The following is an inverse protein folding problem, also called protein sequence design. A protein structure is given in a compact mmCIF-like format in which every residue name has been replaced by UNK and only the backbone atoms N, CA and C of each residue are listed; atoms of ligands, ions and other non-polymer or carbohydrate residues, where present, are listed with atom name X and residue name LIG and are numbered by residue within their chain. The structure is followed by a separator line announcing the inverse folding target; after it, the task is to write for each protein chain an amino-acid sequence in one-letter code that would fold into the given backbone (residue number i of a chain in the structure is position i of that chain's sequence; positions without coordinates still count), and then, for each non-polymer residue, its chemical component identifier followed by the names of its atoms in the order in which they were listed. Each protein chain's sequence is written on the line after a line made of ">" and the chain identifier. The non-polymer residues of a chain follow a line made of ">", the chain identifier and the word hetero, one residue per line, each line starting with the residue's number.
data_IF_038002587218
#
_entry.id   IF_038002587218
#
_cell.length_a   1.000
_cell.length_b   1.000
_cell.length_c   1.000
_cell.angle_alpha   90.00
_cell.angle_beta   90.00
_cell.angle_gamma   90.00
#
_symmetry.space_group_name_H-M   'P 1'
#
loop_
_entity.id
_entity.type
_entity.pdbx_description
1 polymer ?
#
# COMPACT_ATOMS: atom_id res chain seq x y z
N UNK A 1 47.21 -20.73 -46.83
CA UNK A 1 47.56 -20.31 -48.28
C UNK A 1 46.71 -19.72 -48.78
N UNK A 2 47.03 -18.21 -49.05
CA UNK A 2 47.23 -17.24 -50.37
C UNK A 2 45.44 -16.93 -50.18
N UNK A 3 45.21 -15.70 -50.50
CA UNK A 3 45.37 -14.71 -51.27
C UNK A 3 44.21 -13.72 -51.96
N UNK A 4 44.14 -12.87 -51.11
CA UNK A 4 44.14 -11.47 -51.68
C UNK A 4 43.75 -11.51 -53.17
N UNK A 5 42.91 -10.51 -53.64
CA UNK A 5 43.13 -8.82 -53.84
C UNK A 5 41.77 -8.41 -54.20
N UNK A 6 41.59 -7.07 -53.71
CA UNK A 6 41.22 -5.55 -54.84
C UNK A 6 41.38 -5.80 -56.30
N UNK A 7 40.55 -5.13 -56.72
CA UNK A 7 40.75 -3.50 -55.96
C UNK A 7 39.46 -2.62 -57.33
N UNK A 8 39.21 -1.45 -56.90
CA UNK A 8 38.93 -0.43 -57.74
C UNK A 8 38.19 -0.19 -58.84
N UNK A 9 37.65 0.40 -59.03
CA UNK A 9 37.84 2.14 -59.08
C UNK A 9 37.21 2.59 -59.98
N UNK A 10 35.86 3.71 -59.71
CA UNK A 10 35.73 5.65 -60.40
C UNK A 10 35.27 5.07 -62.26
N UNK A 11 34.22 6.26 -62.02
CA UNK A 11 34.46 7.52 -61.85
C UNK A 11 33.65 8.18 -62.90
N UNK A 12 33.26 8.70 -63.33
CA UNK A 12 32.77 10.38 -63.91
C UNK A 12 31.80 10.03 -64.95
N UNK A 13 30.97 10.93 -65.34
CA UNK A 13 30.67 13.10 -65.20
C UNK A 13 30.04 13.43 -66.07
N UNK A 14 29.00 14.55 -65.89
CA UNK A 14 28.79 15.44 -66.77
C UNK A 14 27.68 15.52 -67.95
N UNK A 15 26.82 15.93 -67.63
CA UNK A 15 25.69 17.07 -68.33
C UNK A 15 25.40 17.14 -69.07
N UNK A 16 24.87 17.94 -69.39
CA UNK A 16 24.36 19.17 -70.22
C UNK A 16 22.83 19.18 -70.73
N UNK A 17 21.78 20.57 -69.73
CA UNK A 17 21.56 21.45 -70.28
C UNK A 17 20.44 21.23 -71.01
N UNK A 18 18.92 22.25 -70.92
CA UNK A 18 18.50 23.20 -71.82
C UNK A 18 16.96 22.19 -72.17
N UNK A 19 15.77 22.52 -72.34
CA UNK A 19 15.17 24.51 -72.44
C UNK A 19 13.79 23.93 -72.02
N UNK A 20 13.25 24.56 -71.06
CA UNK A 20 11.89 25.81 -71.48
C UNK A 20 11.18 25.03 -72.32
N UNK A 21 9.69 25.25 -71.81
CA UNK A 21 8.61 25.65 -71.87
C UNK A 21 7.56 25.95 -71.03
N UNK A 22 7.23 27.40 -70.85
CA UNK A 22 6.15 28.00 -69.98
C UNK A 22 4.93 27.26 -70.36
N UNK A 23 4.01 26.96 -69.47
CA UNK A 23 2.53 27.07 -69.30
C UNK A 23 1.88 27.45 -68.17
N UNK A 24 1.16 28.46 -67.89
CA UNK A 24 0.38 28.96 -67.22
C UNK A 24 -0.44 28.19 -66.49
N UNK A 25 -0.73 27.07 -65.70
CA UNK A 25 -2.44 26.47 -65.58
C UNK A 25 -1.99 27.06 -63.97
N UNK A 26 -3.59 28.32 -63.33
CA UNK A 26 -3.42 28.88 -62.04
C UNK A 26 -3.78 27.23 -61.33
N UNK A 27 -3.33 26.67 -60.51
CA UNK A 27 -3.57 25.36 -59.34
C UNK A 27 -3.70 26.07 -58.37
N UNK A 28 -4.71 26.52 -57.79
CA UNK A 28 -4.77 26.10 -56.44
C UNK A 28 -3.55 25.64 -55.14
N UNK A 29 -3.23 25.85 -55.17
CA UNK A 29 -2.02 25.70 -53.96
C UNK A 29 -2.95 25.44 -52.50
N UNK A 30 -3.29 24.61 -52.17
CA UNK A 30 -4.25 24.59 -50.52
C UNK A 30 -3.06 24.11 -50.20
N UNK A 31 -2.25 25.15 -49.37
CA UNK A 31 -1.15 24.71 -48.28
C UNK A 31 -2.16 24.15 -46.89
N UNK A 32 -2.23 22.90 -47.14
CA UNK A 32 -2.07 22.12 -45.19
C UNK A 32 -1.18 22.28 -44.69
N UNK A 33 -1.34 23.27 -44.12
CA UNK A 33 -0.19 23.84 -43.03
C UNK A 33 -0.99 22.35 -42.04
N UNK A 34 0.00 21.77 -41.50
CA UNK A 34 -0.29 20.66 -40.34
C UNK A 34 -0.15 21.98 -39.22
N UNK A 35 -1.70 21.89 -38.23
CA UNK A 35 -1.95 22.63 -37.41
C UNK A 35 -1.27 21.72 -36.10
N UNK A 36 -0.06 22.64 -36.08
CA UNK A 36 0.85 21.93 -34.59
C UNK A 36 -0.49 22.33 -33.54
N UNK A 37 -0.84 21.43 -32.75
CA UNK A 37 -1.46 21.77 -31.73
C UNK A 37 -0.60 21.49 -30.34
N UNK A 38 0.39 22.60 -30.08
CA UNK A 38 0.94 22.76 -29.17
C UNK A 38 0.19 22.44 -27.33
N UNK A 39 0.43 21.03 -27.66
CA UNK A 39 0.09 20.92 -26.58
C UNK A 39 0.70 21.18 -25.11
N UNK A 40 -0.06 22.54 -24.69
CA UNK A 40 0.22 23.47 -23.46
C UNK A 40 0.96 22.29 -22.44
N UNK A 41 2.04 22.01 -21.83
CA UNK A 41 2.70 21.94 -21.08
C UNK A 41 2.15 22.30 -20.23
N UNK A 42 1.16 21.55 -19.21
CA UNK A 42 0.44 22.42 -18.20
C UNK A 42 1.86 23.02 -17.16
N UNK A 43 2.02 24.20 -16.80
CA UNK A 43 3.14 24.45 -15.63
C UNK A 43 3.04 23.28 -14.50
N UNK A 44 4.20 22.74 -14.19
CA UNK A 44 4.15 21.79 -13.12
C UNK A 44 3.43 22.48 -12.44
N UNK A 45 2.90 21.71 -12.07
CA UNK A 45 1.43 21.51 -10.78
C UNK A 45 2.00 22.52 -9.86
N UNK A 46 1.74 23.54 -9.43
CA UNK A 46 2.32 24.43 -8.22
C UNK A 46 1.77 23.36 -7.19
N UNK A 47 2.37 22.60 -6.13
CA UNK A 47 1.72 21.62 -4.91
C UNK A 47 1.25 22.50 -4.05
N UNK A 48 0.37 21.85 -3.58
CA UNK A 48 0.01 22.20 -2.08
C UNK A 48 0.94 23.06 -1.22
N UNK A 49 0.61 23.89 -0.26
CA UNK A 49 1.64 24.67 0.03
C UNK A 49 1.99 23.60 1.56
N UNK A 50 3.02 23.47 2.20
CA UNK A 50 4.03 22.85 2.82
C UNK A 50 2.99 23.25 4.13
N UNK A 51 2.41 22.05 5.31
CA UNK A 51 1.59 22.14 6.18
C UNK A 51 2.38 21.84 7.38
N UNK A 52 3.06 22.61 8.34
CA UNK A 52 3.50 22.39 9.53
C UNK A 52 2.82 21.54 10.37
N UNK A 53 2.97 20.42 11.15
CA UNK A 53 2.48 19.64 12.60
C UNK A 53 3.90 19.03 13.42
N UNK A 54 3.56 19.87 14.48
CA UNK A 54 4.14 19.14 15.56
C UNK A 54 3.62 17.77 16.39
N UNK A 55 4.75 17.12 16.80
CA UNK A 55 4.14 15.56 17.63
C UNK A 55 4.76 15.32 18.51
N UNK A 56 3.88 14.41 19.37
CA UNK A 56 3.67 14.66 20.70
C UNK A 56 4.11 13.09 21.14
N UNK A 57 5.46 13.06 21.10
CA UNK A 57 6.24 11.01 21.97
C UNK A 57 4.80 10.99 22.69
N UNK A 58 4.22 9.45 22.72
CA UNK A 58 3.55 8.84 23.43
C UNK A 58 4.22 7.77 24.29
N UNK A 59 4.96 6.93 23.52
CA UNK A 59 5.56 5.95 23.80
C UNK A 59 6.84 5.71 23.13
N UNK A 60 8.59 5.14 23.29
CA UNK A 60 9.30 4.75 22.30
C UNK A 60 9.42 2.90 23.11
N UNK A 61 10.69 2.58 22.87
CA UNK A 61 11.11 1.19 23.13
C UNK A 61 10.60 -0.15 22.64
N UNK A 62 10.20 0.11 21.60
CA UNK A 62 9.25 -0.70 20.69
C UNK A 62 9.75 -1.34 19.90
N UNK A 63 10.27 -2.79 19.44
CA UNK A 63 10.89 -3.73 18.70
C UNK A 63 9.62 -3.29 17.20
N UNK A 64 10.35 -2.38 16.44
CA UNK A 64 9.41 -2.12 14.85
C UNK A 64 7.73 -2.26 15.26
N UNK A 65 7.14 -1.15 15.53
CA UNK A 65 5.90 -0.92 15.77
C UNK A 65 4.99 -1.12 14.62
N UNK A 66 4.18 -1.95 14.44
CA UNK A 66 3.86 -2.53 12.91
C UNK A 66 2.21 -2.03 12.94
N UNK A 67 1.38 -2.06 13.93
CA UNK A 67 -0.45 -1.54 14.07
C UNK A 67 -0.34 -0.71 15.49
N UNK A 68 -1.32 0.11 15.12
CA UNK A 68 -1.76 0.56 16.88
C UNK A 68 -3.34 0.46 16.61
N UNK A 69 -3.85 0.32 17.68
CA UNK A 69 -5.58 0.48 17.86
C UNK A 69 -5.96 0.84 19.35
N UNK A 70 -7.30 1.30 19.75
CA UNK A 70 -7.37 2.40 21.11
C UNK A 70 -8.51 1.34 21.24
N UNK A 71 -8.97 0.65 22.64
CA UNK A 71 -9.60 -0.51 22.91
C UNK A 71 -10.88 0.61 23.68
N UNK A 72 -10.97 1.96 23.78
CA UNK A 72 -11.96 3.01 24.62
C UNK A 72 -11.76 3.12 25.51
N UNK A 73 -10.43 2.46 26.47
CA UNK A 73 -10.74 2.65 27.86
C UNK A 73 -8.95 3.58 28.24
N UNK A 74 -8.74 4.13 27.32
CA UNK A 74 -7.73 5.02 27.48
C UNK A 74 -6.20 4.08 26.99
N UNK A 75 -6.21 3.40 27.28
CA UNK A 75 -5.14 2.18 26.82
C UNK A 75 -4.72 2.58 25.04
N UNK A 76 -3.59 2.44 24.57
CA UNK A 76 -3.28 2.21 23.42
C UNK A 76 -2.29 0.74 23.14
N UNK A 77 -3.31 -0.01 22.17
CA UNK A 77 -2.40 -1.33 22.02
C UNK A 77 -1.73 -1.23 20.85
N UNK A 78 -0.16 -2.28 20.72
CA UNK A 78 0.96 -1.83 19.73
C UNK A 78 0.85 -3.37 19.52
N UNK A 79 0.69 -3.37 18.10
CA UNK A 79 1.82 -4.52 17.59
C UNK A 79 3.36 -4.64 17.44
N UNK A 80 4.36 -5.07 18.14
CA UNK A 80 5.16 -5.63 17.81
C UNK A 80 5.97 -6.49 16.44
N UNK A 81 6.63 -6.19 15.52
CA UNK A 81 6.75 -7.37 14.49
C UNK A 81 7.13 -8.67 14.98
N UNK A 82 8.30 -8.25 15.84
CA UNK A 82 8.67 -9.68 16.82
C UNK A 82 7.65 -10.73 17.28
N UNK A 83 5.81 -9.87 17.17
CA UNK A 83 5.50 -10.79 17.84
C UNK A 83 4.75 -10.77 19.17
N UNK A 84 4.61 -9.58 19.84
CA UNK A 84 4.09 -9.20 20.63
C UNK A 84 3.08 -7.65 20.61
N UNK A 85 1.80 -8.01 21.19
CA UNK A 85 0.63 -6.92 21.55
C UNK A 85 1.55 -6.31 23.00
N UNK A 86 1.81 -5.03 22.66
CA UNK A 86 2.05 -4.27 24.04
C UNK A 86 1.18 -3.28 24.00
N UNK A 87 0.83 -2.86 25.46
CA UNK A 87 0.13 -2.05 26.39
C UNK A 87 0.71 -0.98 26.52
N UNK A 88 0.20 0.41 25.69
CA UNK A 88 0.91 1.58 26.62
C UNK A 88 -0.34 2.70 27.40
N UNK A 89 -0.13 2.30 28.64
CA UNK A 89 -1.24 2.90 29.81
C UNK A 89 -0.63 3.81 30.33
N UNK A 90 -1.26 5.18 30.32
CA UNK A 90 -1.33 6.24 31.28
C UNK A 90 0.08 7.22 30.76
N UNK A 91 0.65 6.71 29.23
CA UNK A 91 1.80 7.28 28.61
C UNK A 91 3.27 6.20 28.88
N UNK A 92 2.91 5.13 29.46
CA UNK A 92 3.81 3.77 30.14
C UNK A 92 3.87 3.08 29.36
N UNK A 93 4.50 2.59 28.60
CA UNK A 93 4.75 1.02 28.13
C UNK A 93 4.84 -0.39 29.25
N UNK A 94 3.47 -1.15 29.48
CA UNK A 94 4.13 -1.91 30.39
C UNK A 94 4.80 -3.26 29.46
N UNK A 95 5.36 -4.07 31.08
CA UNK A 95 6.36 -4.77 31.10
C UNK A 95 6.23 -6.14 30.24
N UNK A 96 4.86 -6.74 30.94
CA UNK A 96 4.19 -7.59 30.07
C UNK A 96 3.28 -7.09 28.81
N UNK A 97 2.94 -7.81 27.64
CA UNK A 97 2.76 -7.60 26.65
C UNK A 97 1.25 -8.21 27.08
N UNK A 98 0.10 -7.59 25.96
CA UNK A 98 -1.12 -8.36 26.16
C UNK A 98 -1.41 -9.81 25.72
N UNK A 99 -0.35 -9.90 24.61
CA UNK A 99 -0.22 -10.91 24.25
C UNK A 99 1.05 -11.35 23.25
N UNK A 100 1.34 -12.76 23.57
CA UNK A 100 2.55 -13.23 23.25
C UNK A 100 2.57 -13.97 21.78
N UNK A 101 2.50 -13.90 20.65
CA UNK A 101 2.71 -14.79 19.53
C UNK A 101 3.92 -15.63 19.22
N UNK A 102 4.75 -15.23 19.50
CA UNK A 102 6.15 -15.81 18.99
C UNK A 102 6.22 -17.13 18.66
N UNK A 103 5.70 -18.47 20.36
CA UNK A 103 5.70 -19.82 19.66
C UNK A 103 4.45 -20.17 18.05
N UNK A 104 4.02 -19.16 17.99
CA UNK A 104 2.71 -19.26 16.46
C UNK A 104 3.81 -18.78 15.29
N UNK A 105 4.20 -18.07 15.66
CA UNK A 105 4.56 -17.30 14.34
C UNK A 105 6.60 -17.45 13.86
N UNK A 106 6.90 -17.35 12.53
CA UNK A 106 8.14 -17.59 12.18
C UNK A 106 9.32 -17.47 12.69
N UNK A 107 10.16 -17.24 13.01
CA UNK A 107 11.14 -16.15 13.87
C UNK A 107 11.53 -15.08 12.68
N UNK A 108 11.80 -14.08 12.78
CA UNK A 108 11.53 -12.76 12.35
C UNK A 108 13.57 -12.42 12.40
N UNK A 109 13.46 -11.80 11.17
CA UNK A 109 14.99 -11.22 11.21
C UNK A 109 15.36 -10.35 12.14
N UNK A 110 16.70 -10.00 11.90
CA UNK A 110 16.96 -8.80 12.73
C UNK A 110 17.18 -7.59 12.28
N UNK A 111 17.10 -7.58 10.96
CA UNK A 111 17.45 -6.51 9.50
C UNK A 111 16.58 -6.76 9.19
N UNK A 112 16.01 -5.68 7.52
CA UNK A 112 15.42 -5.99 6.90
C UNK A 112 14.41 -7.03 7.24
N UNK A 113 12.88 -7.03 7.17
CA UNK A 113 11.92 -7.81 7.40
C UNK A 113 10.86 -7.61 6.63
N UNK A 114 10.24 -8.20 6.40
CA UNK A 114 8.60 -7.62 5.72
C UNK A 114 7.44 -8.92 6.66
N UNK A 115 7.88 -9.59 7.34
CA UNK A 115 7.46 -11.03 7.98
C UNK A 115 7.43 -10.86 9.37
N UNK A 116 6.41 -11.21 9.84
CA UNK A 116 5.95 -10.75 11.61
C UNK A 116 4.76 -10.74 11.62
N UNK A 117 4.29 -10.08 12.89
CA UNK A 117 2.81 -9.14 13.71
C UNK A 117 2.70 -8.18 12.42
N UNK A 118 1.73 -8.55 11.95
CA UNK A 118 1.56 -6.89 10.77
C UNK A 118 0.66 -5.77 11.40
N UNK A 119 -0.46 -6.58 11.81
CA UNK A 119 -1.69 -5.68 12.20
C UNK A 119 -2.71 -6.45 13.11
N UNK A 120 -3.19 -5.73 13.71
CA UNK A 120 -4.18 -5.57 14.87
C UNK A 120 -5.80 -4.99 14.78
N UNK A 121 -6.70 -5.19 14.29
CA UNK A 121 -8.22 -4.81 13.99
C UNK A 121 -9.13 -5.31 15.31
N UNK A 122 -9.92 -4.20 16.19
CA UNK A 122 -10.69 -4.29 17.06
C UNK A 122 -12.17 -4.93 16.37
N UNK A 123 -13.23 -5.90 17.05
CA UNK A 123 -13.86 -6.36 16.28
C UNK A 123 -15.15 -4.95 16.25
N UNK A 124 -16.03 -3.99 15.49
CA UNK A 124 -16.80 -3.06 15.85
C UNK A 124 -17.74 -3.63 17.13
N UNK A 125 -18.11 -4.66 17.56
CA UNK A 125 -18.62 -4.76 19.12
C UNK A 125 -17.73 -5.00 20.16
N UNK A 126 -16.00 -4.36 19.86
CA UNK A 126 -15.36 -4.79 20.99
C UNK A 126 -15.95 -4.55 22.37
N UNK A 127 -16.50 -3.55 22.83
CA UNK A 127 -17.30 -3.00 24.43
C UNK A 127 -17.96 -3.75 24.79
N UNK A 128 -18.31 -4.69 23.81
CA UNK A 128 -19.09 -5.85 23.70
C UNK A 128 -19.02 -6.89 24.12
N UNK A 129 -17.79 -7.68 23.09
CA UNK A 129 -17.60 -8.88 22.90
C UNK A 129 -16.01 -9.16 23.29
N UNK A 130 -15.97 -8.32 23.56
CA UNK A 130 -14.11 -8.19 23.62
C UNK A 130 -12.95 -8.93 23.08
N UNK A 131 -13.51 -9.17 21.68
CA UNK A 131 -12.85 -9.74 20.17
C UNK A 131 -12.20 -8.71 19.69
N UNK A 132 -11.01 -9.40 19.17
CA UNK A 132 -9.66 -8.15 18.45
C UNK A 132 -9.47 -9.61 17.08
N UNK A 133 -8.18 -9.61 16.44
CA UNK A 133 -8.18 -9.97 14.99
C UNK A 133 -6.65 -9.67 15.43
N UNK A 134 -5.41 -10.48 14.61
CA UNK A 134 -4.28 -10.27 14.10
C UNK A 134 -4.03 -10.96 12.72
N UNK A 135 -3.42 -10.16 12.21
CA UNK A 135 -2.70 -10.99 11.25
C UNK A 135 -0.88 -10.96 11.70
N UNK A 136 -0.54 -12.41 10.77
CA UNK A 136 1.00 -12.74 11.46
C UNK A 136 1.35 -13.35 10.53
N UNK A 137 2.81 -13.96 10.72
CA UNK A 137 3.54 -14.34 9.72
C UNK A 137 3.70 -16.32 10.37
N UNK A 138 3.18 -17.07 9.97
CA UNK A 138 3.42 -18.88 10.65
C UNK A 138 3.81 -19.12 9.59
N UNK A 139 4.36 -20.77 10.34
CA UNK A 139 5.30 -21.50 9.65
C UNK A 139 4.52 -21.84 9.07
N UNK A 140 5.34 -22.10 7.35
CA UNK A 140 4.57 -22.79 5.71
C UNK A 140 5.04 -24.51 6.20
N UNK A 141 4.32 -24.90 5.32
CA UNK A 141 4.26 -26.74 4.67
C UNK A 141 5.59 -26.26 3.80
N UNK A 142 6.22 -27.15 3.55
CA UNK A 142 7.59 -27.31 2.51
C UNK A 142 7.19 -26.86 1.22
N UNK A 143 8.19 -26.09 0.72
CA UNK A 143 8.01 -25.02 -0.85
C UNK A 143 7.29 -23.98 -0.69
N UNK A 144 6.76 -23.11 0.67
CA UNK A 144 6.52 -22.16 0.85
C UNK A 144 7.51 -21.58 2.27
N UNK A 145 7.61 -20.38 1.89
CA UNK A 145 8.27 -19.27 2.70
C UNK A 145 7.50 -19.53 4.37
N UNK A 146 6.46 -19.25 4.01
CA UNK A 146 5.66 -18.98 5.03
C UNK A 146 3.77 -18.79 5.00
N UNK A 147 3.03 -18.95 5.86
CA UNK A 147 1.83 -18.44 5.89
C UNK A 147 1.50 -16.90 6.53
N UNK A 148 0.64 -15.90 5.73
CA UNK A 148 -0.08 -15.23 6.57
C UNK A 148 -1.51 -15.72 7.05
N UNK A 149 -1.55 -15.18 8.33
CA UNK A 149 -2.67 -15.50 9.36
C UNK A 149 -3.28 -14.93 9.62
N UNK A 150 -4.76 -14.88 8.79
CA UNK A 150 -5.71 -14.19 10.26
C UNK A 150 -6.53 -14.85 11.57
N UNK A 151 -6.01 -14.40 12.68
CA UNK A 151 -6.54 -15.36 13.68
C UNK A 151 -7.66 -14.23 14.69
N UNK A 152 -8.39 -14.53 15.01
CA UNK A 152 -9.22 -14.26 16.14
C UNK A 152 -9.01 -14.58 17.54
N UNK A 153 -9.04 -13.41 18.70
CA UNK A 153 -8.45 -13.65 19.91
C UNK A 153 -9.69 -12.42 20.58
N UNK A 154 -10.02 -13.12 21.97
CA UNK A 154 -10.50 -12.71 22.50
C UNK A 154 -9.93 -12.13 24.56
N UNK A 155 -10.36 -10.87 25.10
CA UNK A 155 -10.10 -10.81 26.37
C UNK A 155 -10.91 -11.57 27.20
N UNK A 156 -10.53 -12.68 28.47
CA UNK A 156 -11.19 -12.58 29.10
C UNK A 156 -11.73 -11.72 29.90
N UNK A 157 -12.89 -11.61 31.10
CA UNK A 157 -13.08 -10.82 31.97
C UNK A 157 -12.24 -10.30 33.06
N UNK A 158 -11.11 -10.83 33.03
CA UNK A 158 -9.95 -10.20 33.76
C UNK A 158 -8.97 -9.19 33.06
N UNK A 159 -9.22 -9.10 31.45
CA UNK A 159 -8.33 -8.28 30.35
C UNK A 159 -7.57 -9.03 30.11
N UNK A 160 -7.00 -10.15 30.46
CA UNK A 160 -6.05 -11.12 29.84
C UNK A 160 -6.46 -11.53 28.58
N UNK A 161 -5.37 -12.43 27.90
CA UNK A 161 -5.76 -13.13 26.33
C UNK A 161 -5.06 -14.60 26.65
N UNK A 162 -5.41 -15.87 26.37
CA UNK A 162 -4.62 -17.13 26.49
C UNK A 162 -4.11 -16.97 24.98
N UNK A 163 -2.93 -16.98 24.52
CA UNK A 163 -1.94 -17.06 23.58
C UNK A 163 -3.07 -18.20 22.61
N UNK A 164 -3.24 -19.77 23.94
CA UNK A 164 -3.71 -20.66 22.87
C UNK A 164 -5.05 -20.52 22.41
N UNK A 165 -5.87 -19.69 23.05
CA UNK A 165 -7.58 -19.34 22.52
C UNK A 165 -7.88 -18.95 21.06
N UNK A 166 -6.39 -18.45 20.04
CA UNK A 166 -6.37 -18.33 19.06
C UNK A 166 -7.47 -18.91 17.91
N UNK A 167 -8.28 -18.47 16.85
CA UNK A 167 -9.42 -19.02 16.30
C UNK A 167 -8.84 -18.70 14.73
N UNK A 168 -8.55 -19.47 14.18
CA UNK A 168 -8.02 -19.17 12.75
C UNK A 168 -9.29 -18.54 11.93
N UNK A 169 -8.81 -17.34 11.41
CA UNK A 169 -10.01 -17.06 10.38
C UNK A 169 -9.77 -17.24 8.79
N UNK A 170 -8.63 -17.27 8.49
CA UNK A 170 -8.08 -17.72 7.27
C UNK A 170 -6.58 -17.92 7.63
N UNK A 171 -5.99 -18.39 6.03
CA UNK A 171 -4.82 -18.52 6.38
C UNK A 171 -4.20 -18.39 4.50
N UNK A 172 -2.76 -17.39 4.24
CA UNK A 172 -2.47 -17.63 2.70
C UNK A 172 -1.36 -18.32 2.62
N UNK A 173 -0.79 -18.85 1.48
CA UNK A 173 0.39 -19.23 1.33
C UNK A 173 1.16 -17.89 0.52
N UNK A 174 2.42 -18.35 1.29
CA UNK A 174 3.25 -16.67 0.90
C UNK A 174 4.39 -17.53 0.30
N UNK A 175 4.73 -17.70 -0.95
CA UNK A 175 5.85 -18.39 -1.41
C UNK A 175 7.19 -17.30 -0.94
N UNK A 176 6.56 -16.34 -0.50
CA UNK A 176 8.42 -15.63 -0.95
C UNK A 176 8.34 -14.72 0.87
N UNK A 177 9.50 -14.13 0.85
CA UNK A 177 9.28 -13.57 2.70
C UNK A 177 9.09 -11.82 2.07
N UNK A 178 8.54 -11.57 1.68
CA UNK A 178 8.40 -10.21 1.12
C UNK A 178 6.84 -9.82 0.15
N UNK A 179 6.84 -8.57 0.01
CA UNK A 179 5.09 -8.57 -0.14
C UNK A 179 4.27 -9.07 0.39
N UNK A 180 4.23 -8.79 1.99
CA UNK A 180 3.15 -9.72 2.54
C UNK A 180 1.66 -8.95 2.61
N UNK A 181 1.73 -7.78 2.37
CA UNK A 181 0.41 -7.14 2.39
C UNK A 181 0.12 -6.79 4.32
N UNK A 182 -0.76 -7.47 4.77
CA UNK A 182 -1.20 -7.93 6.28
C UNK A 182 -1.68 -7.02 6.75
N UNK A 183 -2.37 -5.89 6.38
CA UNK A 183 -3.18 -4.83 7.06
C UNK A 183 -4.90 -5.47 6.57
N UNK A 184 -5.13 -5.71 7.68
CA UNK A 184 -6.53 -5.67 8.53
C UNK A 184 -7.35 -4.62 8.95
N UNK A 185 -8.54 -4.44 8.54
CA UNK A 185 -9.65 -3.63 9.23
C UNK A 185 -11.30 -3.84 8.76
N UNK A 186 -12.04 -2.91 9.89
CA UNK A 186 -12.99 -3.83 9.62
C UNK A 186 -14.03 -2.53 8.92
N UNK A 187 -14.71 -2.32 7.80
CA UNK A 187 -15.61 -1.48 6.94
C UNK A 187 -16.58 -1.28 7.61
N UNK A 188 -17.73 0.51 7.39
CA UNK A 188 -18.58 0.50 7.44
C UNK A 188 -19.63 -0.64 7.33
N UNK A 189 -19.38 -1.49 6.83
CA UNK A 189 -20.83 -2.71 6.27
C UNK A 189 -20.59 -4.13 7.36
N UNK A 190 -19.44 -3.87 8.31
CA UNK A 190 -19.17 -4.55 9.66
C UNK A 190 -18.28 -5.59 9.11
N UNK A 191 -17.95 -5.77 8.10
CA UNK A 191 -17.06 -6.80 7.53
C UNK A 191 -15.52 -6.79 7.45
N UNK A 192 -14.50 -7.90 7.69
CA UNK A 192 -13.08 -7.49 7.76
C UNK A 192 -12.77 -7.42 6.21
N UNK A 193 -11.89 -6.86 6.25
CA UNK A 193 -11.31 -6.34 4.59
C UNK A 193 -9.30 -6.78 5.10
N UNK A 194 -9.08 -7.39 4.25
CA UNK A 194 -7.39 -7.93 4.53
C UNK A 194 -6.91 -7.71 2.92
N UNK A 195 -5.27 -7.12 3.21
CA UNK A 195 -4.60 -7.10 1.97
C UNK A 195 -3.88 -8.30 2.34
N UNK A 196 -3.55 -8.77 0.69
CA UNK A 196 -2.08 -9.23 0.21
C UNK A 196 -1.91 -9.04 -0.78
N UNK A 197 -0.33 -9.21 -0.30
CA UNK A 197 0.90 -8.68 -2.03
C UNK A 197 0.61 -10.25 -2.78
N UNK A 198 1.40 -9.97 -3.67
CA UNK A 198 1.42 -10.69 -4.81
C UNK A 198 2.35 -11.93 -4.64
N UNK A 199 2.90 -12.01 -3.26
CA UNK A 199 3.87 -13.25 -3.09
C UNK A 199 5.04 -12.90 -3.50
N UNK A 200 5.82 -12.05 -3.30
CA UNK A 200 6.79 -11.74 -3.16
C UNK A 200 7.91 -11.43 -4.62
N UNK A 201 9.18 -11.29 -4.49
CA UNK A 201 9.73 -11.69 -5.45
C UNK A 201 9.85 -10.28 -6.62
N UNK A 202 10.51 -10.38 -7.28
CA UNK A 202 10.67 -8.89 -8.53
C UNK A 202 9.80 -9.27 -9.58
N UNK A 203 8.95 -8.56 -10.20
CA UNK A 203 8.07 -8.66 -11.50
C UNK A 203 7.09 -9.70 -11.90
N UNK A 204 6.09 -10.20 -10.23
CA UNK A 204 5.06 -11.22 -10.01
C UNK A 204 4.99 -12.32 -11.14
N UNK A 205 6.46 -13.26 -10.76
CA UNK A 205 6.69 -14.04 -11.38
C UNK A 205 5.84 -15.45 -10.54
N UNK A 206 5.30 -15.52 -10.01
CA UNK A 206 4.94 -16.33 -9.24
C UNK A 206 2.98 -16.46 -10.24
N UNK A 207 2.81 -17.64 -10.53
CA UNK A 207 1.68 -18.46 -11.44
C UNK A 207 2.02 -17.72 -13.21
N UNK A 208 1.54 -18.47 -13.90
CA UNK A 208 1.39 -18.68 -15.23
C UNK A 208 1.61 -16.73 -15.64
N UNK A 209 0.23 -15.97 -14.98
CA UNK A 209 0.06 -14.19 -15.46
C UNK A 209 0.86 -14.18 -14.60
N UNK A 210 1.16 -13.94 -13.44
CA UNK A 210 1.37 -13.22 -11.99
C UNK A 210 0.70 -13.07 -11.12
N UNK A 211 0.45 -13.37 -10.29
CA UNK A 211 -0.62 -13.15 -8.97
C UNK A 211 -1.36 -12.28 -8.97
N UNK A 212 -1.21 -11.11 -9.07
CA UNK A 212 -2.05 -9.55 -9.12
C UNK A 212 -2.88 -9.55 -9.81
N UNK A 213 -2.57 -9.95 -11.47
CA UNK A 213 -4.21 -10.54 -12.40
C UNK A 213 -4.26 -12.00 -12.06
N UNK A 214 -4.40 -12.67 -11.58
CA UNK A 214 -4.65 -14.05 -11.10
C UNK A 214 -5.94 -14.26 -10.24
N UNK A 215 -7.45 -14.19 -10.59
CA UNK A 215 -8.35 -14.03 -10.04
C UNK A 215 -8.46 -16.30 -9.20
N UNK A 216 -7.77 -16.73 -9.68
CA UNK A 216 -7.84 -17.84 -8.35
C UNK A 216 -6.80 -17.91 -7.34
N UNK A 217 -6.22 -16.82 -7.17
CA UNK A 217 -5.41 -16.77 -5.66
C UNK A 217 -6.13 -15.42 -4.80
N UNK A 218 -5.91 -15.29 -3.80
CA UNK A 218 -5.83 -14.25 -2.95
C UNK A 218 -4.26 -13.62 -2.57
N UNK A 219 -3.04 -14.30 -3.44
CA UNK A 219 -2.11 -13.26 -3.52
C UNK A 219 -2.37 -11.95 -4.40
N UNK A 220 -2.16 -10.63 -4.22
CA UNK A 220 -2.28 -9.67 -4.92
C UNK A 220 -3.59 -9.00 -4.77
N UNK A 221 -4.00 -9.01 -3.65
CA UNK A 221 -6.05 -8.86 -3.46
C UNK A 221 -6.10 -7.97 -2.20
N UNK A 222 -7.03 -7.09 -2.06
CA UNK A 222 -7.84 -6.71 -1.08
C UNK A 222 -9.23 -7.89 -1.07
N UNK A 223 -9.51 -8.54 0.17
CA UNK A 223 -10.10 -9.86 0.52
C UNK A 223 -11.26 -9.12 1.21
N UNK A 224 -12.72 -9.52 1.07
CA UNK A 224 -13.23 -9.29 2.65
C UNK A 224 -14.29 -9.89 2.51
N UNK A 225 -14.22 -10.31 3.95
CA UNK A 225 -14.97 -12.04 4.69
C UNK A 225 -15.62 -11.23 5.74
N UNK A 226 -16.69 -12.33 6.25
CA UNK A 226 -17.64 -12.01 7.45
C UNK A 226 -17.13 -13.32 8.38
N UNK A 227 -16.64 -12.43 9.66
CA UNK A 227 -16.46 -13.26 10.76
C UNK A 227 -17.44 -13.69 11.59
N UNK A 228 -18.15 -13.62 11.44
CA UNK A 228 -19.52 -13.71 12.34
C UNK A 228 -19.88 -15.00 11.98
N UNK A 229 -19.04 -16.36 12.29
CA UNK A 229 -19.75 -17.82 12.62
C UNK A 229 -18.40 -18.19 13.36
N UNK A 230 -18.96 -19.59 13.83
CA UNK A 230 -18.15 -20.37 14.71
C UNK A 230 -17.02 -20.85 14.17
N UNK A 231 -16.69 -21.15 13.07
CA UNK A 231 -15.51 -21.39 12.62
C UNK A 231 -15.07 -20.67 10.60
N UNK A 232 -13.74 -20.66 10.83
CA UNK A 232 -13.40 -19.89 10.00
C UNK A 232 -13.93 -18.64 9.36
N UNK A 233 -14.47 -18.43 8.09
CA UNK A 233 -15.28 -17.03 7.70
C UNK A 233 -16.63 -17.75 6.83
N UNK A 234 -17.29 -16.57 6.82
CA UNK A 234 -18.55 -16.38 5.89
C UNK A 234 -18.19 -15.65 4.16
N UNK A 235 -18.44 -16.21 2.88
CA UNK A 235 -18.30 -15.44 2.01
C UNK A 235 -19.17 -14.09 1.79
N UNK A 236 -19.18 -13.02 2.00
CA UNK A 236 -21.04 -11.99 1.84
C UNK A 236 -20.94 -12.17 0.40
N UNK A 237 -22.46 -12.02 0.30
CA UNK A 237 -23.21 -12.81 -0.88
C UNK A 237 -23.14 -11.47 -1.90
N UNK A 238 -22.62 -10.03 -1.31
CA UNK A 238 -22.40 -9.01 -2.00
C UNK A 238 -20.66 -8.94 -2.60
N UNK A 239 -19.89 -9.58 -2.53
CA UNK A 239 -18.84 -9.40 -2.81
C UNK A 239 -18.95 -9.96 -4.08
N UNK A 240 -17.80 -9.24 -5.46
CA UNK A 240 -17.92 -8.84 -6.78
C UNK A 240 -18.32 -10.33 -7.88
N UNK A 241 -17.50 -11.05 -7.03
CA UNK A 241 -17.03 -12.18 -7.74
C UNK A 241 -17.61 -13.33 -7.31
N UNK A 242 -18.97 -13.78 -6.67
CA UNK A 242 -19.75 -14.13 -5.83
C UNK A 242 -19.80 -14.97 -7.27
N UNK A 243 -20.34 -16.43 -6.95
CA UNK A 243 -20.71 -16.92 -8.72
C UNK A 243 -20.29 -16.89 -10.03
N UNK A 244 -18.32 -16.27 -9.62
CA UNK A 244 -18.00 -16.58 -11.07
C UNK A 244 -17.04 -17.56 -11.00
N UNK A 245 -17.25 -18.82 -12.18
CA UNK A 245 -16.17 -19.75 -11.93
C UNK A 245 -14.64 -19.70 -12.34
N UNK A 246 -13.84 -20.07 -11.33
CA UNK A 246 -12.42 -19.56 -11.94
C UNK A 246 -11.41 -18.10 -10.98
N UNK A 247 -12.94 -17.93 -9.88
CA UNK A 247 -12.63 -16.99 -9.83
C UNK A 247 -13.00 -16.87 -8.03
N UNK A 248 -11.47 -16.62 -6.79
CA UNK A 248 -12.06 -16.61 -5.35
C UNK A 248 -13.28 -15.77 -5.31
N UNK A 249 -14.39 -16.27 -4.32
CA UNK A 249 -15.44 -15.04 -4.17
C UNK A 249 -15.25 -14.18 -2.91
N UNK A 250 -14.07 -14.52 -2.09
CA UNK A 250 -13.31 -13.49 -1.19
C UNK A 250 -13.36 -12.10 -1.52
N UNK A 251 -12.51 -12.26 -2.70
CA UNK A 251 -12.02 -10.89 -3.50
C UNK A 251 -12.71 -9.49 -3.75
N UNK A 252 -12.26 -8.71 -2.80
CA UNK A 252 -12.90 -7.77 -2.98
C UNK A 252 -12.59 -6.32 -4.34
N UNK A 253 -10.95 -6.59 -4.32
CA UNK A 253 -10.25 -5.76 -5.57
C UNK A 253 -8.75 -6.19 -5.41
N UNK A 254 -8.73 -6.03 -7.08
CA UNK A 254 -7.02 -7.21 -7.35
C UNK A 254 -6.32 -6.05 -7.88
N UNK A 255 -5.11 -6.65 -8.67
CA UNK A 255 -4.25 -6.04 -9.39
C UNK A 255 -3.41 -5.38 -8.50
N UNK A 256 -2.77 -5.56 -7.02
CA UNK A 256 -1.95 -4.75 -6.15
C UNK A 256 -0.49 -5.59 -6.13
N UNK A 257 0.33 -4.76 -5.83
CA UNK A 257 1.59 -5.13 -5.61
C UNK A 257 1.57 -6.31 -4.47
N UNK A 258 1.62 -5.13 -3.47
CA UNK A 258 2.33 -4.97 -1.96
C UNK A 258 1.18 -4.18 -1.00
N UNK A 259 -0.15 -3.92 -1.21
CA UNK A 259 -0.55 -3.24 -0.60
C UNK A 259 -0.95 -3.20 1.15
N UNK A 260 0.49 -2.49 1.58
CA UNK A 260 0.97 -2.54 3.20
C UNK A 260 0.04 -2.15 3.93
N UNK A 261 -0.72 -0.52 3.40
CA UNK A 261 -1.47 -0.51 4.68
C UNK A 261 -2.47 0.12 4.20
N UNK A 262 -4.24 0.18 4.27
CA UNK A 262 -4.95 0.56 3.67
C UNK A 262 -6.08 1.21 5.32
N UNK A 263 -6.68 2.12 4.98
CA UNK A 263 -7.92 2.52 5.84
C UNK A 263 -8.94 3.14 4.97
N UNK A 264 -10.14 2.84 6.01
CA UNK A 264 -10.84 3.43 5.83
C UNK A 264 -11.35 5.19 5.99
N UNK A 265 -11.64 6.10 5.14
CA UNK A 265 -12.36 7.02 6.01
C UNK A 265 -13.62 6.89 6.75
N UNK A 266 -13.23 7.24 8.73
CA UNK A 266 -14.56 7.51 9.25
C UNK A 266 -15.72 7.61 8.68
N UNK A 267 -15.76 8.96 7.88
CA UNK A 267 -16.74 9.49 7.77
C UNK A 267 -17.60 9.25 6.18
N UNK A 268 -16.99 9.06 5.26
CA UNK A 268 -17.59 8.37 4.04
C UNK A 268 -17.33 6.81 4.04
N UNK A 269 -16.64 6.14 4.30
CA UNK A 269 -16.68 4.62 4.11
C UNK A 269 -15.91 4.65 3.05
N UNK A 270 -15.30 5.64 2.59
CA UNK A 270 -13.80 5.27 1.21
C UNK A 270 -12.83 4.40 1.84
N UNK A 271 -12.55 3.54 1.16
CA UNK A 271 -11.26 2.99 1.09
C UNK A 271 -10.13 3.19 0.47
N UNK A 272 -9.31 3.76 1.58
CA UNK A 272 -7.98 4.28 0.55
C UNK A 272 -6.64 3.32 1.04
N UNK A 273 -5.98 2.81 0.01
CA UNK A 273 -4.73 1.97 0.26
C UNK A 273 -3.39 2.75 -0.61
N UNK A 274 -2.00 2.60 -0.01
CA UNK A 274 -0.65 2.39 -0.46
C UNK A 274 -0.44 0.94 -1.08
N UNK A 275 -0.03 1.39 -2.44
CA UNK A 275 0.94 0.32 -2.98
C UNK A 275 1.76 0.24 -2.95
N UNK A 276 2.65 -0.57 -2.56
CA UNK A 276 4.63 -0.10 -3.31
C UNK A 276 4.61 -0.98 -4.28
N UNK A 277 4.99 0.19 -5.30
CA UNK A 277 6.06 -0.31 -6.17
C UNK A 277 6.91 -1.28 -6.47
N UNK A 278 7.65 -1.34 -7.54
CA UNK A 278 8.26 -2.43 -7.91
C UNK A 278 9.95 -1.82 -7.90
N UNK A 279 10.37 -0.65 -9.48
CA UNK A 279 11.28 -0.33 -9.84
C UNK A 279 11.38 1.33 -9.56
N UNK A 280 10.34 2.15 -9.89
CA UNK A 280 9.68 2.99 -10.12
C UNK A 280 9.01 4.40 -9.51
N UNK A 281 7.87 3.75 -9.18
CA UNK A 281 7.03 3.95 -8.92
C UNK A 281 5.82 3.70 -7.59
N UNK A 282 5.81 4.49 -7.06
CA UNK A 282 4.62 4.64 -5.94
C UNK A 282 3.79 5.27 -5.52
N UNK A 283 2.20 4.32 -5.52
CA UNK A 283 0.69 4.97 -5.69
C UNK A 283 -0.19 4.68 -4.12
N UNK A 284 -0.98 5.75 -4.27
CA UNK A 284 -2.19 5.58 -3.07
C UNK A 284 -3.44 5.34 -4.19
N UNK A 285 -4.11 4.65 -3.47
CA UNK A 285 -5.22 4.22 -4.54
C UNK A 285 -6.76 4.30 -3.68
N UNK A 286 -7.64 4.62 -4.42
CA UNK A 286 -9.37 4.86 -3.68
C UNK A 286 -9.63 3.34 -4.33
N UNK A 287 -10.18 2.40 -3.47
CA UNK A 287 -10.24 0.98 -3.47
C UNK A 287 -11.82 1.27 -3.61
N UNK A 288 -12.47 0.28 -4.73
CA UNK A 288 -13.99 0.35 -5.58
C UNK A 288 -14.16 -1.40 -5.34
N UNK A 289 -15.05 -1.56 -5.07
CA UNK A 289 -15.88 -2.79 -5.06
C UNK A 289 -15.71 -3.39 -7.06
N UNK A 290 -14.24 -4.41 -7.11
CA UNK A 290 -14.48 -5.37 -8.30
C UNK A 290 -13.36 -4.40 -9.21
N UNK A 291 -12.78 -3.57 -8.68
CA UNK A 291 -11.90 -2.96 -9.73
C UNK A 291 -10.71 -3.67 -9.61
N UNK A 292 -9.49 -3.36 -10.68
CA UNK A 292 -8.22 -3.61 -11.00
C UNK A 292 -7.12 -2.83 -10.97
N UNK A 293 -6.94 -2.40 -10.33
CA UNK A 293 -5.37 -1.95 -10.43
C UNK A 293 -4.26 -1.85 -10.94
N UNK A 294 -3.74 -2.73 -12.13
CA UNK A 294 -3.20 -3.03 -12.81
C UNK A 294 -1.72 -3.74 -13.13
N UNK A 295 -1.77 -3.85 -11.77
CA UNK A 295 -0.04 -4.51 -11.04
C UNK A 295 -0.30 -6.20 -12.14
N UNK A 296 0.74 -6.94 -12.73
CA UNK A 296 1.78 -6.27 -12.93
C UNK A 296 1.45 -5.56 -14.35
N UNK A 297 0.70 -5.09 -15.18
CA UNK A 297 -0.25 -4.40 -16.43
C UNK A 297 0.94 -3.31 -16.59
N UNK A 298 0.70 -2.33 -15.31
CA UNK A 298 0.88 -1.70 -15.22
C UNK A 298 1.71 -1.14 -13.59
N UNK A 299 2.62 -0.03 -13.73
CA UNK A 299 3.38 0.32 -12.27
C UNK A 299 2.76 1.44 -12.31
N UNK A 300 1.85 2.72 -11.17
CA UNK A 300 1.20 3.73 -11.37
C UNK A 300 0.58 3.46 -12.45
N UNK A 301 0.63 4.55 -12.97
CA UNK A 301 0.11 5.02 -14.30
C UNK A 301 1.37 4.43 -15.48
N UNK A 302 1.68 3.95 -15.37
CA UNK A 302 3.02 3.56 -16.27
C UNK A 302 2.86 2.08 -16.73
N UNK A 303 3.29 1.80 -17.98
CA UNK A 303 2.92 0.50 -18.27
C UNK A 303 4.62 0.07 -17.90
N UNK A 304 4.23 -1.09 -17.40
CA UNK A 304 5.26 -2.29 -16.28
C UNK A 304 5.76 -3.33 -17.24
N UNK A 305 4.82 -3.81 -17.67
CA UNK A 305 4.58 -5.46 -18.68
C UNK A 305 3.86 -5.99 -19.36
N UNK A 306 3.39 -5.53 -20.57
CA UNK A 306 4.72 -4.96 -21.12
C UNK A 306 5.61 -3.46 -20.92
N UNK A 307 6.52 -3.39 -21.32
CA UNK A 307 7.17 -1.88 -20.78
C UNK A 307 6.52 -0.86 -21.54
N UNK A 308 5.87 -0.89 -22.95
CA UNK A 308 5.39 -0.07 -23.72
C UNK A 308 3.88 -0.74 -24.00
N UNK A 309 3.26 0.28 -24.75
CA UNK A 309 1.96 -0.41 -25.25
C UNK A 309 1.08 -1.02 -24.62
N UNK A 310 1.03 -1.58 -23.16
CA UNK A 310 0.30 -1.85 -22.23
C UNK A 310 -1.01 -1.83 -22.47
N UNK A 311 -2.18 -2.50 -21.74
CA UNK A 311 -3.37 -2.41 -21.88
C UNK A 311 -3.62 -2.08 -20.95
N UNK A 312 -4.40 -0.91 -20.83
CA UNK A 312 -5.16 -0.38 -19.64
C UNK A 312 -6.26 -0.01 -19.44
N UNK A 313 -7.28 -0.81 -20.64
CA UNK A 313 -8.51 -1.07 -20.51
C UNK A 313 -9.09 -1.50 -18.92
N UNK A 314 -9.78 -0.90 -18.30
CA UNK A 314 -10.28 -1.50 -17.38
C UNK A 314 -9.54 -1.50 -15.91
N UNK A 315 -8.69 -0.97 -16.42
CA UNK A 315 -8.19 -0.82 -14.99
C UNK A 315 -8.11 0.85 -14.32
N UNK A 316 -8.15 0.48 -13.23
CA UNK A 316 -8.31 1.85 -12.29
C UNK A 316 -7.05 2.41 -12.19
N UNK A 317 -6.94 3.80 -12.32
CA UNK A 317 -5.78 4.18 -12.30
C UNK A 317 -5.50 5.04 -10.88
N UNK A 318 -4.15 5.09 -10.40
CA UNK A 318 -4.04 5.86 -8.74
C UNK A 318 -4.34 7.17 -8.49
N UNK A 319 -5.01 7.63 -6.98
CA UNK A 319 -5.15 9.01 -7.28
C UNK A 319 -3.93 10.16 -7.01
N UNK A 320 -3.21 9.29 -6.61
CA UNK A 320 -1.44 9.83 -6.87
C UNK A 320 -0.68 8.92 -6.87
N UNK A 321 0.65 9.42 -7.65
CA UNK A 321 1.91 8.62 -7.82
C UNK A 321 3.02 9.33 -7.74
N UNK A 322 4.29 8.86 -7.07
CA UNK A 322 5.25 9.35 -7.20
C UNK A 322 6.85 8.67 -7.59
N UNK A 323 7.86 8.79 -7.43
CA UNK A 323 8.63 8.41 -8.40
C UNK A 323 9.68 8.06 -7.11
N UNK A 324 10.85 6.61 -7.09
CA UNK A 324 11.67 6.65 -6.21
C UNK A 324 12.88 7.25 -6.17
N UNK A 325 12.85 8.43 -6.91
CA UNK A 325 13.49 9.86 -6.82
C UNK A 325 13.15 10.21 -5.10
N UNK A 326 11.48 10.46 -5.21
CA UNK A 326 11.01 11.11 -3.68
C UNK A 326 11.19 10.27 -2.70
N UNK A 327 10.89 9.12 -3.20
CA UNK A 327 10.43 7.94 -1.64
C UNK A 327 10.67 6.24 -2.31
N UNK A 328 10.95 5.52 -1.21
CA UNK A 328 11.07 4.06 -2.05
C UNK A 328 9.78 3.27 -1.60
N UNK A 329 8.93 3.27 -0.75
CA UNK A 329 8.01 2.48 -0.30
C UNK A 329 6.87 3.16 0.20
N UNK A 330 5.60 3.14 -0.09
CA UNK A 330 4.42 4.30 0.63
C UNK A 330 4.19 3.08 1.78
N UNK A 331 3.80 3.86 2.76
CA UNK A 331 3.21 3.32 3.98
C UNK A 331 1.47 3.23 3.85
N UNK A 332 1.20 3.90 3.01
CA UNK A 332 -0.37 4.56 2.99
C UNK A 332 -0.96 5.68 4.30
N UNK A 333 -1.68 5.30 5.06
CA UNK A 333 -2.09 6.93 5.42
C UNK A 333 -3.83 6.59 6.29
N UNK A 334 -3.97 7.68 6.57
CA UNK A 334 -5.61 7.89 7.11
C UNK A 334 -6.12 8.95 6.50
N UNK A 335 -7.58 9.36 6.39
CA UNK A 335 -8.20 10.52 6.44
C UNK A 335 -8.55 10.90 7.51
N UNK A 336 -7.65 12.58 8.00
CA UNK A 336 -7.63 12.99 9.16
C UNK A 336 -9.02 13.88 9.41
N UNK A 337 -9.49 13.11 10.42
CA UNK A 337 -10.97 13.63 11.02
C UNK A 337 -10.90 14.31 12.24
N UNK A 338 -9.75 14.46 13.08
CA UNK A 338 -9.27 14.82 14.36
C UNK A 338 -9.73 16.76 14.06
N UNK A 339 -9.69 17.10 15.09
CA UNK A 339 -9.84 18.57 15.75
C UNK A 339 -8.46 19.50 15.89
N UNK A 340 -7.55 18.88 16.54
CA UNK A 340 -5.85 19.42 16.93
C UNK A 340 -5.02 20.04 15.37
N UNK A 341 -5.14 19.54 14.25
CA UNK A 341 -5.27 19.82 12.91
C UNK A 341 -6.16 20.69 11.75
N UNK A 342 -6.97 21.93 12.01
CA UNK A 342 -7.45 21.83 11.37
C UNK A 342 -7.60 22.25 9.87
N UNK A 343 -6.14 22.78 9.56
CA UNK A 343 -5.26 22.27 8.36
C UNK A 343 -5.60 21.16 7.62
N UNK A 344 -5.49 20.15 8.55
CA UNK A 344 -5.73 18.50 7.69
C UNK A 344 -7.10 18.47 7.59
N UNK A 345 -7.94 18.48 7.85
CA UNK A 345 -9.33 18.39 8.33
C UNK A 345 -10.09 17.71 6.52
N UNK A 346 -10.40 16.44 6.87
CA UNK A 346 -10.68 15.79 5.44
C UNK A 346 -9.57 15.51 4.67
N UNK A 347 -8.29 15.93 5.10
CA UNK A 347 -6.82 15.26 3.72
C UNK A 347 -6.97 13.92 3.95
N UNK A 348 -6.50 12.85 3.10
CA UNK A 348 -6.02 11.82 3.16
C UNK A 348 -4.59 11.96 3.28
N UNK A 349 -4.05 11.64 4.69
CA UNK A 349 -2.68 11.88 5.17
C UNK A 349 -1.95 10.01 4.76
N UNK A 350 -0.72 10.34 4.56
CA UNK A 350 0.26 9.02 3.90
C UNK A 350 1.85 9.21 3.91
N UNK A 351 2.76 8.32 4.19
CA UNK A 351 3.83 8.61 4.14
C UNK A 351 4.95 7.51 3.07
N UNK A 352 5.56 7.90 3.20
CA UNK A 352 6.91 6.91 2.29
C UNK A 352 7.69 6.20 4.07
N UNK A 353 8.54 4.92 4.01
CA UNK A 353 9.22 4.57 4.49
C UNK A 353 10.68 5.69 5.18
N UNK A 354 10.81 6.26 4.06
CA UNK A 354 12.26 6.96 4.56
C UNK A 354 11.96 8.18 5.53
N UNK A 355 10.58 8.00 5.59
CA UNK A 355 10.24 9.52 6.75
C UNK A 355 9.81 10.74 6.23
N UNK A 356 9.44 10.75 4.69
CA UNK A 356 8.48 11.29 4.49
C UNK A 356 7.02 11.51 4.61
N UNK A 357 6.85 12.66 4.91
CA UNK A 357 5.02 12.86 5.06
C UNK A 357 3.94 13.64 3.77
N UNK A 358 2.92 13.38 3.54
CA UNK A 358 2.33 13.93 2.51
C UNK A 358 0.87 13.93 3.05
N UNK A 359 0.23 14.86 2.03
CA UNK A 359 -1.05 14.42 2.64
C UNK A 359 -1.74 15.22 1.25
N UNK A 360 -3.23 14.55 1.02
CA UNK A 360 -3.92 14.25 -0.39
C UNK A 360 -5.23 14.94 0.01
N UNK A 361 -5.53 16.44 -0.98
CA UNK A 361 -6.68 17.15 -1.00
C UNK A 361 -7.39 16.95 -2.39
N UNK A 362 -8.41 16.53 -2.24
CA UNK A 362 -9.67 16.37 -3.27
C UNK A 362 -9.97 17.42 -3.67
N UNK A 363 -9.62 18.48 -4.88
CA UNK A 363 -10.01 19.70 -5.53
C UNK A 363 -11.52 19.47 -6.12
N UNK A 364 -12.42 18.51 -6.13
CA UNK A 364 -12.98 18.30 -6.93
C UNK A 364 -13.22 18.20 -8.42
N UNK A 365 -11.51 18.20 -9.13
CA UNK A 365 -11.54 17.97 -10.26
C UNK A 365 -10.10 16.75 -10.05
N UNK A 366 -9.60 17.08 -9.27
CA UNK A 366 -8.51 16.04 -8.91
C UNK A 366 -7.93 15.77 -7.57
N UNK A 367 -6.88 14.61 -7.02
CA UNK A 367 -6.11 14.52 -5.94
C UNK A 367 -4.78 15.73 -6.38
N UNK A 368 -4.66 16.75 -5.57
CA UNK A 368 -3.55 16.88 -5.11
C UNK A 368 -2.48 16.75 -3.97
N UNK A 369 -1.36 16.44 -3.64
CA UNK A 369 -0.41 16.22 -3.32
C UNK A 369 0.84 17.22 -2.55
N UNK A 370 0.47 17.71 -1.48
CA UNK A 370 0.90 18.73 -0.32
C UNK A 370 1.79 17.47 0.53
N UNK A 371 3.11 18.61 1.03
CA UNK A 371 4.20 17.94 1.99
C UNK A 371 3.48 18.05 3.62
N UNK A 372 3.98 17.45 4.65
CA UNK A 372 3.76 17.62 5.91
C UNK A 372 5.36 17.70 6.83
N UNK A 373 5.31 18.58 7.51
CA UNK A 373 6.99 19.04 7.44
C UNK A 373 6.44 18.32 9.00
N UNK A 374 6.68 17.23 10.24
CA UNK A 374 6.64 17.01 11.26
C UNK A 374 7.62 17.49 12.26
N UNK A 375 7.21 18.55 13.27
CA UNK A 375 8.41 18.90 14.22
C UNK A 375 8.51 17.98 15.66
N UNK A 376 9.18 18.10 15.87
CA UNK A 376 9.60 17.72 17.74
C UNK A 376 9.85 16.15 17.56
N UNK A 377 10.31 15.64 16.42
CA UNK A 377 10.59 14.48 15.50
C UNK A 377 12.05 14.02 15.78
N UNK A 378 13.10 12.70 16.23
CA UNK A 378 14.00 13.08 15.51
C UNK A 378 14.37 12.32 13.99
N UNK A 379 15.58 12.99 13.99
CA UNK A 379 15.55 12.86 11.95
C UNK A 379 16.21 11.56 11.65
N UNK A 380 15.72 11.22 10.47
CA UNK A 380 16.03 9.53 9.81
C UNK A 380 15.19 8.87 10.49
N UNK A 381 14.11 8.64 11.20
CA UNK A 381 12.83 7.92 11.41
C UNK A 381 12.68 7.14 10.18
N UNK A 382 12.17 5.80 10.12
CA UNK A 382 11.74 5.34 9.08
C UNK A 382 10.27 5.31 9.63
N UNK A 383 9.05 5.60 8.68
CA UNK A 383 8.04 5.28 9.18
C UNK A 383 7.57 3.90 8.82
N UNK A 384 6.77 3.29 9.49
CA UNK A 384 6.03 2.22 9.19
C UNK A 384 4.63 1.77 9.18
N UNK A 385 3.47 2.44 9.98
CA UNK A 385 2.43 3.03 9.98
C UNK A 385 1.53 4.17 10.72
N UNK A 386 0.84 4.30 10.23
CA UNK A 386 -0.15 4.98 11.34
C UNK A 386 -1.18 4.42 11.69
N UNK A 387 -2.01 5.04 12.95
CA UNK A 387 -2.69 5.15 13.49
C UNK A 387 -3.98 6.24 13.80
N UNK A 388 -5.02 5.52 13.74
CA UNK A 388 -6.27 6.81 14.32
C UNK A 388 -7.29 6.56 15.60
N UNK A 389 -7.00 7.67 16.67
CA UNK A 389 -8.34 7.03 17.62
C UNK A 389 -9.75 7.24 17.59
N UNK A 390 -10.65 7.40 18.40
CA UNK A 390 -11.64 7.94 18.25
C UNK A 390 -12.37 8.75 17.83
N UNK A 391 -11.00 10.07 18.36
CA UNK A 391 -11.59 11.54 18.33
C UNK A 391 -10.89 11.80 16.67
N UNK A 392 -10.25 10.98 15.57
CA UNK A 392 -9.86 11.16 14.77
C UNK A 392 -8.37 11.66 14.45
N UNK A 393 -7.78 11.69 15.54
CA UNK A 393 -6.53 12.21 15.66
C UNK A 393 -5.50 11.21 15.61
N UNK A 394 -4.39 11.66 14.22
CA UNK A 394 -4.00 10.79 13.95
C UNK A 394 -2.25 10.53 14.61
N UNK A 395 -1.54 8.99 14.86
CA UNK A 395 -0.54 8.86 15.54
C UNK A 395 0.31 8.29 14.28
N UNK A 396 1.64 8.62 14.53
CA UNK A 396 3.02 7.90 13.69
C UNK A 396 3.75 6.88 14.05
N UNK A 397 3.61 5.73 13.49
CA UNK A 397 4.57 4.93 14.00
C UNK A 397 5.73 4.44 13.49
N UNK A 398 6.75 4.53 14.22
CA UNK A 398 7.95 4.67 13.64
C UNK A 398 9.47 4.15 14.01
N UNK A 399 10.41 4.05 13.53
CA UNK A 399 11.63 3.11 13.82
C UNK A 399 12.73 4.18 13.46
N UNK A 400 13.91 3.67 14.53
CA UNK A 400 15.15 4.50 14.26
C UNK A 400 15.89 3.17 12.98
N UNK A 401 16.14 2.04 13.84
CA UNK A 401 16.33 0.99 12.68
C UNK A 401 15.64 0.57 11.57
N UNK A 402 16.59 -0.68 10.25
CA UNK A 402 15.38 -1.29 9.28
C UNK A 402 15.17 -2.13 10.08
N UNK A 403 15.05 -2.81 10.90
CA UNK A 403 13.87 -4.39 11.40
C UNK A 403 13.54 -4.48 12.88
N UNK A 404 13.87 -5.00 13.17
CA UNK A 404 13.27 -5.69 14.90
C UNK A 404 13.71 -5.56 16.05
N UNK A 405 15.38 -5.17 15.39
CA UNK A 405 16.49 -6.20 15.82
C UNK A 405 16.03 -5.19 17.36
N UNK A 406 16.59 -4.03 17.47
CA UNK A 406 16.62 -3.29 18.57
C UNK A 406 15.14 -2.16 19.09
N UNK A 407 15.14 -2.45 20.29
CA UNK A 407 13.52 -1.42 20.57
C UNK A 407 13.76 -0.12 20.26
N UNK A 408 14.05 0.74 19.30
CA UNK A 408 14.12 1.76 18.55
C UNK A 408 12.96 2.23 17.89
N UNK A 409 11.70 1.49 17.61
CA UNK A 409 10.60 1.96 17.83
C UNK A 409 9.95 3.09 18.32
N UNK A 410 9.05 3.60 17.95
CA UNK A 410 8.48 5.32 18.83
C UNK A 410 6.91 4.95 17.98
N UNK A 411 5.90 5.48 19.60
CA UNK A 411 5.01 6.19 18.65
C UNK A 411 4.62 7.78 19.23
N UNK A 412 3.95 8.47 17.95
CA UNK A 412 3.66 10.08 18.51
C UNK A 412 2.34 10.64 17.62
N UNK A 413 1.74 10.65 18.83
CA UNK A 413 0.21 11.53 18.44
C UNK A 413 1.11 12.77 17.39
N UNK A 414 0.05 13.10 16.32
CA UNK A 414 0.07 14.34 15.68
C UNK A 414 -0.46 15.50 16.56
N UNK A 415 -0.06 16.84 16.43
CA UNK A 415 -0.79 17.88 17.65
C UNK A 415 -1.01 19.20 17.06
N UNK A 416 -1.60 20.44 17.53
CA UNK A 416 -1.19 21.31 17.28
C UNK A 416 -0.21 21.74 17.49
N UNK A 417 0.69 22.98 16.90
CA UNK A 417 1.68 24.01 16.92
C UNK A 417 1.37 25.07 17.90
#
# INVERSE_FOLDING_TARGET
>A
MKKQLQNKATSKFLSVLRSVMVLCCLGLVVVLLPSYISKKQSAPDAGLPAITAKVQLISDGLHSPTSVTFPGNGDVWVTEQTGFIRVIKNGKLLTDPLLDLRSKMIKVNGGYEERGLLSIALHPKFKFNKKFYVFYSAPATAGLDHKGVVAEYQLTAKGTVDPNSGRVILSIDEPEGNHNGGCIQFGHDGYLYISSGDGGGQGDKHGEFGNGQNMNTWLGKILRVNINTKAGYLVPKSNPFVGKIGYKPEIWAYGFRNPYRFSFDKLTGQLFAGDVGQDLWEEVNIIKKGANYGWKIVEGTHCYSPATGCDIKGITMPITEYSHKEGISVIGGYVYNGVQLPALKGKYLFADWIGQVYYLKNTGKAWQRGNITLQNIPPNLKVLAFGEDEAGEVYVLTNADIGPANPKGAIYKMVRN
#
